data_IF_618028326457
#
_entry.id   IF_618028326457
#
_cell.length_a   1.000
_cell.length_b   1.000
_cell.length_c   1.000
_cell.angle_alpha   90.00
_cell.angle_beta   90.00
_cell.angle_gamma   90.00
#
_symmetry.space_group_name_H-M   'P 1'
#
loop_
_entity.id
_entity.type
_entity.pdbx_description
1 polymer ?
#
# COMPACT_ATOMS: atom_id res chain seq x y z
N UNK A 1 2.66 -11.85 -23.54
CA UNK A 1 3.62 -13.31 -23.23
C UNK A 1 4.69 -12.43 -22.49
N UNK A 2 4.53 -13.11 -20.69
CA UNK A 2 5.15 -13.00 -19.74
C UNK A 2 6.16 -13.99 -19.47
N UNK A 3 7.66 -13.91 -20.24
CA UNK A 3 8.17 -15.08 -19.73
C UNK A 3 9.14 -15.01 -18.67
N UNK A 4 8.93 -13.91 -18.19
CA UNK A 4 9.91 -13.81 -16.57
C UNK A 4 9.10 -12.25 -15.81
N UNK A 5 9.65 -12.24 -14.78
CA UNK A 5 8.96 -11.55 -13.71
C UNK A 5 9.94 -10.65 -13.18
N UNK A 6 10.17 -9.18 -13.16
CA UNK A 6 11.14 -9.27 -12.22
C UNK A 6 10.34 -8.54 -10.73
N UNK A 7 10.98 -8.46 -9.39
CA UNK A 7 10.17 -8.62 -8.50
C UNK A 7 11.36 -8.12 -7.36
N UNK A 8 10.80 -6.38 -7.57
CA UNK A 8 11.14 -5.18 -5.98
C UNK A 8 11.24 -6.05 -4.98
N UNK A 9 12.34 -5.71 -4.20
CA UNK A 9 11.84 -6.11 -2.64
C UNK A 9 12.99 -5.39 -1.72
N UNK A 10 12.51 -5.09 -0.60
CA UNK A 10 13.19 -4.53 0.76
C UNK A 10 14.16 -5.47 1.29
N UNK A 11 15.22 -5.25 1.63
CA UNK A 11 16.67 -6.95 2.50
C UNK A 11 15.68 -7.24 3.55
N UNK A 12 14.40 -7.06 3.85
CA UNK A 12 13.70 -7.44 4.82
C UNK A 12 13.04 -8.46 4.50
N UNK A 13 12.57 -9.05 3.26
CA UNK A 13 12.18 -10.32 2.80
C UNK A 13 12.79 -11.70 3.09
N UNK A 14 11.80 -12.50 3.46
CA UNK A 14 12.48 -13.81 4.06
C UNK A 14 12.38 -14.76 2.70
N UNK A 15 10.83 -15.02 2.29
CA UNK A 15 11.19 -15.90 1.08
C UNK A 15 9.56 -15.28 0.36
N UNK A 16 10.07 -16.02 -0.99
CA UNK A 16 8.95 -15.87 -2.41
C UNK A 16 8.44 -17.40 -2.74
N UNK A 17 7.32 -17.58 -3.09
CA UNK A 17 7.14 -19.14 -4.13
C UNK A 17 5.84 -18.41 -4.85
N UNK A 18 6.08 -18.87 -6.23
CA UNK A 18 5.18 -18.60 -7.18
C UNK A 18 4.45 -19.92 -7.30
N UNK A 19 2.88 -19.91 -7.60
CA UNK A 19 2.66 -20.98 -7.89
C UNK A 19 2.29 -21.58 -9.53
N UNK A 20 3.26 -21.13 -10.21
CA UNK A 20 4.13 -21.52 -11.71
C UNK A 20 5.26 -22.15 -11.21
N UNK A 21 6.38 -22.79 -11.97
CA UNK A 21 7.39 -23.60 -12.02
C UNK A 21 8.19 -22.64 -12.53
N UNK A 22 9.06 -22.27 -11.89
CA UNK A 22 10.07 -21.50 -12.25
C UNK A 22 11.69 -21.61 -11.56
N UNK A 23 12.55 -20.45 -12.22
CA UNK A 23 13.41 -20.83 -11.87
C UNK A 23 14.00 -18.99 -11.31
N UNK A 24 14.90 -18.59 -10.37
CA UNK A 24 15.65 -17.54 -10.03
C UNK A 24 16.86 -17.41 -11.18
N UNK A 25 16.79 -16.41 -11.78
CA UNK A 25 17.82 -16.49 -13.07
C UNK A 25 18.82 -15.06 -12.65
N UNK A 26 18.55 -14.08 -12.00
CA UNK A 26 19.33 -13.15 -10.94
C UNK A 26 18.84 -12.94 -9.39
N UNK A 27 19.68 -12.70 -8.88
CA UNK A 27 19.19 -12.24 -7.43
C UNK A 27 20.42 -10.85 -7.57
N UNK A 28 19.66 -9.99 -7.05
CA UNK A 28 20.87 -8.36 -6.80
C UNK A 28 20.46 -8.33 -5.58
N UNK A 29 21.44 -8.74 -4.49
CA UNK A 29 21.65 -8.29 -3.17
C UNK A 29 21.88 -6.82 -3.11
N UNK A 30 22.46 -6.16 -4.06
CA UNK A 30 22.79 -5.11 -3.81
C UNK A 30 21.87 -3.56 -3.78
N UNK A 31 20.70 -4.04 -4.74
CA UNK A 31 19.73 -3.03 -5.18
C UNK A 31 18.43 -3.73 -4.99
N UNK A 32 18.55 -5.11 -4.44
CA UNK A 32 17.71 -5.70 -3.28
C UNK A 32 16.44 -6.06 -4.67
N UNK A 33 16.53 -6.78 -5.73
CA UNK A 33 15.75 -7.42 -6.80
C UNK A 33 16.23 -8.75 -6.92
N UNK A 34 15.02 -9.81 -7.51
CA UNK A 34 15.08 -10.61 -8.46
C UNK A 34 14.90 -10.49 -9.87
N UNK A 35 14.69 -11.63 -10.34
CA UNK A 35 14.50 -11.69 -11.57
C UNK A 35 14.39 -13.52 -11.67
N UNK A 36 13.12 -14.00 -12.11
CA UNK A 36 12.42 -15.59 -11.92
C UNK A 36 12.15 -15.50 -13.21
N UNK A 37 12.66 -16.32 -14.11
CA UNK A 37 12.14 -17.09 -15.01
C UNK A 37 11.07 -18.29 -15.39
N UNK A 38 9.89 -17.99 -15.97
CA UNK A 38 8.88 -19.39 -16.19
C UNK A 38 8.95 -20.12 -16.82
N UNK A 39 8.81 -21.42 -16.72
CA UNK A 39 9.45 -22.65 -17.78
C UNK A 39 8.31 -22.58 -18.61
N UNK A 40 6.87 -22.15 -18.05
CA UNK A 40 5.79 -21.77 -19.28
C UNK A 40 5.46 -20.77 -18.98
N UNK A 41 5.70 -19.97 -19.79
CA UNK A 41 5.29 -17.98 -20.35
C UNK A 41 3.70 -17.91 -19.51
N UNK A 42 3.61 -16.71 -19.30
CA UNK A 42 2.00 -16.68 -18.66
C UNK A 42 1.68 -15.60 -19.55
N UNK A 43 0.75 -16.37 -20.37
CA UNK A 43 -0.47 -15.79 -21.44
C UNK A 43 -1.79 -14.60 -20.91
N UNK A 44 -1.97 -13.84 -21.63
CA UNK A 44 -3.41 -12.96 -21.75
C UNK A 44 -4.37 -13.78 -20.86
N UNK A 45 -4.94 -13.60 -19.79
CA UNK A 45 -5.84 -14.09 -18.77
C UNK A 45 -4.99 -15.04 -18.03
N UNK A 46 -4.04 -15.21 -18.13
CA UNK A 46 -3.71 -16.36 -16.75
C UNK A 46 -3.66 -15.54 -15.52
N UNK A 47 -3.53 -16.04 -14.51
CA UNK A 47 -3.05 -15.54 -12.97
C UNK A 47 -1.99 -16.14 -13.01
N UNK A 48 -1.48 -15.24 -11.63
CA UNK A 48 0.19 -16.02 -11.11
C UNK A 48 -0.30 -15.71 -9.44
N UNK A 49 -0.10 -16.03 -8.65
CA UNK A 49 -0.28 -16.52 -7.25
C UNK A 49 1.24 -15.99 -7.02
N UNK A 50 1.69 -15.09 -5.94
CA UNK A 50 3.01 -14.92 -5.28
C UNK A 50 2.53 -14.95 -3.69
N UNK A 51 2.76 -16.08 -2.93
CA UNK A 51 3.06 -16.17 -1.80
C UNK A 51 4.54 -15.37 -1.31
N UNK A 52 4.71 -15.10 -0.30
CA UNK A 52 5.75 -14.17 0.30
C UNK A 52 5.50 -13.90 1.92
N UNK A 53 6.52 -13.88 2.62
CA UNK A 53 6.91 -13.70 4.00
C UNK A 53 7.89 -12.53 4.57
N UNK A 54 7.34 -10.86 4.85
CA UNK A 54 7.91 -10.10 4.97
C UNK A 54 8.73 -10.25 6.32
N UNK A 55 9.60 -9.42 7.04
CA UNK A 55 10.00 -9.90 8.40
C UNK A 55 10.33 -7.79 8.65
N UNK A 56 9.88 -7.31 9.59
CA UNK A 56 10.56 -5.73 9.95
C UNK A 56 10.92 -6.24 11.14
N UNK A 57 12.13 -6.05 11.48
CA UNK A 57 12.69 -5.96 13.11
C UNK A 57 12.75 -5.20 13.31
N UNK A 58 12.74 -4.40 14.42
CA UNK A 58 13.16 -3.04 14.79
C UNK A 58 15.04 -2.53 15.26
N UNK A 59 15.74 -2.26 14.33
CA UNK A 59 17.08 -1.90 15.01
C UNK A 59 17.05 -1.56 16.13
N UNK A 60 17.69 -2.34 17.57
CA UNK A 60 17.33 -1.87 18.33
C UNK A 60 18.27 -0.55 18.67
N UNK A 61 19.43 -0.35 18.15
CA UNK A 61 20.54 0.31 18.36
C UNK A 61 20.02 2.14 17.32
N UNK A 62 18.83 2.19 16.29
CA UNK A 62 18.38 3.18 15.82
C UNK A 62 17.24 2.91 15.50
N UNK A 63 16.59 3.58 16.21
CA UNK A 63 15.24 3.69 16.50
C UNK A 63 14.65 4.40 15.48
N UNK A 64 14.89 5.24 14.48
CA UNK A 64 14.82 7.03 13.69
C UNK A 64 13.61 6.03 12.25
N UNK A 65 14.75 4.27 11.93
CA UNK A 65 13.94 4.50 10.49
C UNK A 65 13.05 3.28 10.55
N UNK A 66 12.84 2.48 11.66
CA UNK A 66 11.93 1.00 11.57
C UNK A 66 10.08 1.98 11.38
N UNK A 67 9.30 0.92 10.68
CA UNK A 67 7.84 0.62 10.49
C UNK A 67 7.56 0.43 11.76
N UNK A 68 8.14 -0.29 12.98
CA UNK A 68 7.73 -0.43 13.62
C UNK A 68 8.07 0.37 14.89
N UNK A 69 7.84 1.02 15.73
CA UNK A 69 8.36 2.27 17.00
C UNK A 69 7.42 1.37 18.57
N UNK A 70 8.14 2.11 19.30
CA UNK A 70 7.65 1.70 20.42
C UNK A 70 6.03 2.39 20.74
N UNK A 71 5.34 3.21 19.80
CA UNK A 71 4.08 3.82 20.60
C UNK A 71 3.08 2.62 19.17
N UNK A 72 4.15 2.37 18.18
CA UNK A 72 3.01 1.44 16.87
C UNK A 72 3.69 1.04 15.63
N UNK A 73 2.97 0.71 15.09
CA UNK A 73 3.69 0.21 13.63
C UNK A 73 2.86 1.10 12.34
N UNK A 74 3.32 1.24 11.36
CA UNK A 74 3.36 1.76 10.10
C UNK A 74 3.97 1.04 8.98
N UNK A 75 3.18 0.13 8.20
CA UNK A 75 3.85 -0.45 7.47
C UNK A 75 3.11 0.04 6.06
N UNK A 76 3.99 1.07 4.60
CA UNK A 76 2.96 0.78 3.42
C UNK A 76 3.29 -0.53 2.57
N UNK A 77 2.46 -0.13 1.46
CA UNK A 77 3.03 -0.82 0.55
C UNK A 77 4.48 -1.28 0.07
N UNK A 78 5.27 -0.11 -0.31
CA UNK A 78 6.65 0.21 -0.12
C UNK A 78 7.12 -0.85 0.96
N UNK A 79 6.62 -1.41 1.92
CA UNK A 79 7.42 -2.19 2.60
C UNK A 79 7.11 -4.30 2.26
N UNK A 80 6.50 -4.12 1.43
CA UNK A 80 5.88 -5.52 0.59
C UNK A 80 6.56 -5.49 -0.97
N UNK A 81 6.73 -6.60 -1.43
CA UNK A 81 7.40 -7.16 -2.74
C UNK A 81 6.45 -6.11 -3.67
N UNK A 82 7.13 -5.54 -4.83
CA UNK A 82 6.44 -5.04 -5.90
C UNK A 82 6.68 -5.67 -7.04
N UNK A 83 6.15 -5.66 -8.06
CA UNK A 83 6.18 -6.44 -9.21
C UNK A 83 7.05 -5.27 -9.81
N UNK A 84 7.37 -5.50 -11.22
CA UNK A 84 8.96 -5.04 -12.31
C UNK A 84 9.33 -3.86 -11.32
N UNK A 85 10.34 -3.50 -12.37
CA UNK A 85 11.40 -2.13 -11.92
C UNK A 85 10.69 -0.85 -11.18
N UNK A 86 10.34 -0.72 -9.73
CA UNK A 86 10.72 0.51 -8.98
C UNK A 86 11.18 1.67 -8.95
N UNK A 87 12.61 0.83 -10.03
CA UNK A 87 13.74 2.35 -10.08
C UNK A 87 13.32 3.79 -9.66
N UNK A 88 13.57 5.01 -8.80
CA UNK A 88 13.47 6.49 -9.10
C UNK A 88 14.58 6.68 -10.16
N UNK A 89 13.98 6.63 -11.34
CA UNK A 89 14.68 6.70 -12.56
C UNK A 89 15.57 7.75 -12.93
N UNK A 90 16.28 7.47 -13.56
CA UNK A 90 16.75 8.51 -13.50
C UNK A 90 15.84 9.47 -14.45
N UNK A 91 15.87 10.68 -14.07
CA UNK A 91 14.91 11.75 -14.29
C UNK A 91 14.98 12.62 -15.50
N UNK A 92 16.71 12.99 -15.29
CA UNK A 92 17.37 13.94 -15.98
C UNK A 92 17.61 13.40 -17.24
N UNK A 93 17.12 13.69 -18.72
CA UNK A 93 17.24 13.61 -19.75
C UNK A 93 19.19 13.61 -20.19
N UNK A 94 19.76 14.01 -19.34
CA UNK A 94 21.25 14.55 -19.84
C UNK A 94 21.86 12.83 -19.30
N UNK A 95 21.42 12.80 -18.37
CA UNK A 95 21.71 11.72 -17.22
C UNK A 95 21.33 10.19 -18.48
N UNK A 96 20.14 10.56 -18.47
CA UNK A 96 19.91 9.25 -19.53
C UNK A 96 20.14 9.02 -20.79
N UNK A 97 20.72 10.22 -21.84
CA UNK A 97 21.54 10.49 -22.71
C UNK A 97 23.15 9.89 -22.83
N UNK A 98 23.53 10.12 -21.24
CA UNK A 98 24.75 9.36 -20.95
C UNK A 98 25.06 7.64 -20.68
N UNK A 99 23.60 7.39 -20.69
CA UNK A 99 24.26 5.60 -20.11
C UNK A 99 23.07 5.22 -21.38
N UNK A 100 23.00 5.82 -22.33
CA UNK A 100 22.29 5.48 -23.64
C UNK A 100 20.50 4.81 -23.56
N UNK A 101 20.32 5.27 -22.37
CA UNK A 101 18.56 5.48 -22.05
C UNK A 101 17.59 6.42 -23.49
N UNK A 102 16.31 6.04 -23.43
CA UNK A 102 15.83 6.79 -24.16
C UNK A 102 15.33 8.42 -23.24
N UNK A 103 14.89 9.63 -23.92
CA UNK A 103 14.30 10.81 -23.27
C UNK A 103 13.05 9.68 -22.15
N UNK A 104 13.18 10.83 -20.74
CA UNK A 104 12.05 10.58 -20.27
C UNK A 104 10.55 10.82 -20.82
N UNK A 105 9.25 9.41 -20.72
CA UNK A 105 8.12 9.59 -21.40
C UNK A 105 7.88 11.16 -20.09
N UNK A 106 7.23 11.89 -21.01
CA UNK A 106 6.43 13.40 -20.38
C UNK A 106 4.57 12.70 -20.01
N UNK A 107 4.45 13.30 -18.86
CA UNK A 107 2.74 12.90 -18.61
C UNK A 107 2.22 12.97 -19.91
N UNK A 108 1.05 12.69 -20.40
CA UNK A 108 0.04 12.16 -21.44
C UNK A 108 -0.49 14.02 -21.33
N UNK A 109 -0.70 14.75 -22.62
CA UNK A 109 -1.68 15.70 -22.26
C UNK A 109 -2.91 15.20 -21.76
N UNK A 110 -3.66 16.31 -21.04
CA UNK A 110 -5.18 16.41 -20.47
C UNK A 110 -6.09 16.39 -21.85
N UNK A 111 -5.49 16.31 -22.94
CA UNK A 111 -6.98 15.92 -23.88
C UNK A 111 -6.57 14.42 -24.49
N UNK A 112 -5.68 14.13 -24.06
CA UNK A 112 -5.55 12.29 -24.47
C UNK A 112 -6.29 11.39 -23.84
N UNK A 113 -7.63 11.36 -23.89
CA UNK A 113 -8.62 10.26 -23.12
C UNK A 113 -8.40 8.78 -23.02
N UNK A 114 -7.16 8.02 -24.05
CA UNK A 114 -6.72 6.70 -23.75
C UNK A 114 -5.90 7.01 -22.32
N UNK A 115 -5.17 7.94 -21.93
CA UNK A 115 -3.97 8.30 -20.93
C UNK A 115 -4.79 8.54 -19.67
N UNK A 116 -6.23 8.90 -19.55
CA UNK A 116 -7.07 8.95 -18.28
C UNK A 116 -7.24 7.92 -17.27
N UNK A 117 -7.16 6.76 -18.35
CA UNK A 117 -6.87 5.31 -16.67
C UNK A 117 -5.22 5.30 -16.23
N UNK A 118 -4.31 5.77 -16.87
CA UNK A 118 -3.45 5.78 -16.31
C UNK A 118 -2.98 6.40 -14.47
N UNK A 119 -2.68 5.93 -13.42
CA UNK A 119 -2.06 6.19 -12.46
C UNK A 119 -0.82 6.29 -12.36
N UNK A 120 -0.20 7.61 -11.23
CA UNK A 120 1.11 7.49 -11.29
C UNK A 120 1.53 7.54 -9.71
N UNK A 121 0.25 6.64 -8.89
CA UNK A 121 0.47 6.49 -7.54
C UNK A 121 1.33 5.14 -7.44
N UNK A 122 0.90 4.02 -8.29
CA UNK A 122 1.54 2.68 -8.36
C UNK A 122 2.20 2.85 -9.83
N UNK A 123 3.04 2.04 -10.07
CA UNK A 123 3.65 1.31 -11.19
C UNK A 123 3.32 0.14 -11.04
N UNK A 124 3.43 -0.83 -10.34
CA UNK A 124 2.89 -2.29 -10.81
C UNK A 124 1.35 -2.86 -10.45
N UNK A 125 0.74 -2.02 -10.27
CA UNK A 125 -0.58 -2.33 -10.40
C UNK A 125 -1.51 -0.85 -10.22
N UNK A 126 -2.38 -0.73 -11.25
CA UNK A 126 -3.39 0.66 -11.02
C UNK A 126 -4.59 0.25 -10.44
N UNK A 127 -5.21 -0.45 -10.15
CA UNK A 127 -6.44 -0.99 -9.52
C UNK A 127 -6.39 -2.79 -8.54
N UNK A 128 -6.85 -2.55 -7.51
CA UNK A 128 -6.45 -4.01 -6.83
C UNK A 128 -7.29 -4.05 -5.86
N UNK A 129 -8.03 -5.12 -6.12
CA UNK A 129 -9.05 -6.01 -5.02
C UNK A 129 -8.74 -6.09 -3.78
N UNK A 130 -9.21 -5.86 -2.68
CA UNK A 130 -8.12 -5.53 -1.43
C UNK A 130 -8.99 -6.29 -0.21
N UNK A 131 -7.98 -7.54 0.35
CA UNK A 131 -8.77 -7.79 1.83
C UNK A 131 -7.58 -7.73 2.35
N UNK A 132 -8.22 -8.19 4.07
CA UNK A 132 -6.41 -8.30 4.59
C UNK A 132 -6.66 -8.61 6.24
N UNK A 133 -6.51 -9.59 6.80
CA UNK A 133 -6.48 -9.85 7.90
C UNK A 133 -5.23 -9.47 8.84
N UNK A 134 -5.48 -8.21 9.73
CA UNK A 134 -3.89 -7.72 10.35
C UNK A 134 -4.55 -8.11 11.99
N UNK A 135 -3.48 -8.87 12.51
CA UNK A 135 -3.58 -8.99 14.15
C UNK A 135 -2.45 -7.78 15.19
N UNK A 136 -2.64 -7.54 15.76
CA UNK A 136 -1.79 -6.89 16.77
C UNK A 136 -2.06 -7.45 18.23
N UNK A 137 -1.30 -6.52 19.14
CA UNK A 137 -0.96 -7.41 20.73
C UNK A 137 -2.97 -6.80 21.03
N UNK A 138 -3.31 -7.15 22.05
CA UNK A 138 -4.98 -7.51 22.72
C UNK A 138 -4.96 -6.00 23.03
N UNK A 139 -4.60 -5.03 23.08
CA UNK A 139 -4.35 -3.80 23.57
C UNK A 139 -4.58 -2.81 22.63
N UNK A 140 -4.31 -3.29 21.54
CA UNK A 140 -3.68 -2.13 20.23
C UNK A 140 -5.24 -2.44 19.10
N UNK A 141 -5.53 -1.59 18.65
CA UNK A 141 -6.37 -0.98 17.63
C UNK A 141 -5.63 -1.23 16.05
N UNK A 142 -5.48 -2.45 15.36
CA UNK A 142 -4.91 -2.54 14.20
C UNK A 142 -6.04 -1.92 13.53
N UNK A 143 -5.34 -1.30 11.70
CA UNK A 143 -6.21 -0.70 10.93
C UNK A 143 -5.50 -0.89 9.35
N UNK A 144 -6.97 -0.80 8.60
CA UNK A 144 -6.40 -0.95 7.18
C UNK A 144 -7.18 -0.56 6.21
N UNK A 145 -7.02 -0.37 4.76
CA UNK A 145 -8.20 -0.03 3.79
C UNK A 145 -9.19 -1.23 3.96
N UNK A 146 -10.36 -0.71 3.80
CA UNK A 146 -11.89 -1.59 4.11
C UNK A 146 -12.66 -1.20 4.85
N UNK A 147 -13.23 -1.67 4.87
CA UNK A 147 -14.51 -1.83 5.87
C UNK A 147 -14.49 -2.88 6.84
N UNK A 148 -14.65 -2.77 8.05
CA UNK A 148 -14.29 -3.65 9.26
C UNK A 148 -15.08 -4.81 9.53
N UNK A 149 -14.70 -6.27 8.54
CA UNK A 149 -15.62 -7.14 8.22
C UNK A 149 -15.73 -8.02 9.57
N UNK A 150 -15.18 -8.10 10.39
CA UNK A 150 -14.78 -9.08 11.65
C UNK A 150 -13.84 -8.43 12.18
N UNK A 151 -13.52 -8.45 13.93
CA UNK A 151 -12.80 -8.63 15.07
C UNK A 151 -13.22 -9.65 15.37
N UNK A 152 -11.69 -10.10 16.42
CA UNK A 152 -11.76 -10.90 16.87
C UNK A 152 -10.59 -11.32 18.07
N UNK A 153 -10.52 -11.60 19.00
CA UNK A 153 -9.41 -11.93 19.97
C UNK A 153 -9.50 -13.37 19.90
N UNK A 154 -7.84 -14.06 19.75
CA UNK A 154 -7.42 -15.46 20.12
C UNK A 154 -6.04 -15.09 20.63
N UNK A 155 -5.32 -16.24 21.97
CA UNK A 155 -4.62 -16.10 22.77
C UNK A 155 -4.84 -14.91 23.23
N UNK A 156 -2.98 -13.71 22.76
CA UNK A 156 -2.44 -12.82 23.15
C UNK A 156 -2.89 -11.71 21.97
N UNK A 157 -3.56 -12.57 21.34
CA UNK A 157 -3.64 -11.26 19.47
C UNK A 157 -5.09 -10.89 19.42
N UNK A 158 -5.34 -9.77 19.00
CA UNK A 158 -6.40 -9.04 18.72
C UNK A 158 -6.47 -8.67 16.80
N UNK A 159 -7.36 -9.44 16.19
CA UNK A 159 -7.58 -9.63 14.74
C UNK A 159 -8.10 -8.59 14.35
N UNK A 160 -8.05 -8.21 13.21
CA UNK A 160 -9.22 -6.99 12.38
C UNK A 160 -9.33 -7.63 10.88
N UNK A 161 -10.21 -8.28 10.26
CA UNK A 161 -10.31 -8.43 9.01
C UNK A 161 -11.27 -7.54 8.32
N UNK A 162 -10.31 -6.57 7.44
CA UNK A 162 -10.63 -5.33 6.36
C UNK A 162 -11.26 -5.72 5.02
N UNK A 163 -12.05 -5.59 4.56
CA UNK A 163 -12.46 -5.77 2.76
C UNK A 163 -12.98 -4.55 1.96
N UNK A 164 -12.26 -4.13 0.99
CA UNK A 164 -12.75 -3.45 0.03
C UNK A 164 -14.56 -3.73 -0.41
N UNK A 165 -15.38 -2.62 -0.91
CA UNK A 165 -16.20 -3.31 -1.32
C UNK A 165 -16.18 -3.16 -3.44
N UNK A 166 -14.87 -2.18 -3.58
CA UNK A 166 -14.49 -1.57 -4.69
C UNK A 166 -13.41 -2.29 -4.98
N UNK A 167 -12.64 -1.85 -5.70
CA UNK A 167 -11.01 -2.08 -6.16
C UNK A 167 -10.39 -0.43 -5.87
N UNK A 168 -9.65 -0.53 -5.37
CA UNK A 168 -8.00 0.60 -4.86
C UNK A 168 -6.92 0.78 -5.93
N UNK A 169 -6.37 1.68 -5.56
CA UNK A 169 -5.01 1.80 -6.18
C UNK A 169 -4.10 1.27 -5.37
N UNK A 170 -3.33 0.34 -5.63
CA UNK A 170 -2.38 -0.36 -5.21
C UNK A 170 -1.29 0.81 -4.36
N UNK A 171 -1.91 1.38 -3.00
CA UNK A 171 -1.91 2.81 -2.66
C UNK A 171 -2.32 2.34 -1.21
N UNK A 172 -1.72 1.29 -0.30
CA UNK A 172 -1.98 1.04 0.82
C UNK A 172 -1.41 0.90 2.74
N UNK A 173 -1.50 1.45 3.45
CA UNK A 173 -1.13 1.00 5.01
C UNK A 173 -1.58 0.27 5.69
N UNK A 174 -0.87 -0.43 7.05
CA UNK A 174 -1.39 -0.80 7.63
C UNK A 174 -0.73 -0.12 9.26
N UNK A 175 -1.47 -0.08 9.87
CA UNK A 175 -1.24 0.99 11.09
C UNK A 175 -2.14 0.22 12.09
N UNK A 176 -0.81 0.39 13.62
CA UNK A 176 -0.99 -0.25 14.82
C UNK A 176 -0.91 0.51 15.30
N UNK A 177 -1.43 0.65 16.85
CA UNK A 177 -1.61 1.19 18.08
C UNK A 177 -2.00 1.44 19.47
N UNK A 178 -2.21 1.71 20.46
CA UNK A 178 -3.01 1.60 21.68
C UNK A 178 -3.53 3.14 21.50
N UNK A 179 -4.74 3.26 20.53
CA UNK A 179 -5.47 4.41 19.55
C UNK A 179 -6.56 4.53 20.53
N UNK A 180 -7.06 5.57 20.55
CA UNK A 180 -8.35 6.28 21.09
C UNK A 180 -9.08 6.71 19.78
N UNK A 181 -10.31 6.51 19.57
CA UNK A 181 -11.20 6.69 18.68
C UNK A 181 -11.93 7.82 18.84
N UNK A 182 -12.30 8.63 18.01
CA UNK A 182 -13.30 9.92 17.87
C UNK A 182 -14.40 9.77 17.09
N UNK A 183 -15.29 9.21 16.57
CA UNK A 183 -16.48 9.10 15.95
C UNK A 183 -17.18 10.27 15.53
N UNK A 184 -18.15 10.68 14.37
CA UNK A 184 -18.73 11.56 13.79
C UNK A 184 -19.01 10.47 12.26
N UNK A 185 -20.06 11.50 11.81
CA UNK A 185 -20.79 11.14 10.63
C UNK A 185 -21.02 12.39 9.93
N UNK A 186 -21.00 12.67 8.18
CA UNK A 186 -21.07 13.40 7.68
C UNK A 186 -22.13 12.17 6.25
N UNK A 187 -23.55 12.57 6.06
CA UNK A 187 -24.49 12.41 5.66
C UNK A 187 -24.24 10.72 5.92
N UNK A 188 -23.83 10.05 4.81
CA UNK A 188 -23.81 8.36 5.05
C UNK A 188 -22.62 7.70 4.84
N UNK A 189 -21.96 8.94 5.31
CA UNK A 189 -19.90 8.58 5.77
C UNK A 189 -19.77 8.63 7.58
N UNK A 190 -19.38 7.18 7.84
CA UNK A 190 -18.64 6.84 9.18
C UNK A 190 -17.32 7.88 8.57
N UNK A 191 -17.34 8.50 10.18
CA UNK A 191 -15.74 9.45 10.51
C UNK A 191 -15.06 9.03 11.25
N UNK A 192 -14.05 8.62 10.61
CA UNK A 192 -13.22 8.46 12.44
C UNK A 192 -12.02 8.61 13.00
N UNK A 193 -11.31 9.62 13.81
CA UNK A 193 -9.87 9.91 14.01
C UNK A 193 -9.50 9.22 15.09
N UNK A 194 -8.45 8.80 14.73
CA UNK A 194 -7.44 7.40 15.33
C UNK A 194 -6.28 8.32 16.12
N UNK A 195 -6.18 8.30 17.24
CA UNK A 195 -5.47 9.06 18.45
C UNK A 195 -4.70 8.46 19.50
N UNK A 196 -3.62 9.00 20.04
CA UNK A 196 -3.04 8.22 21.34
C UNK A 196 -3.53 9.21 22.37
N UNK A 197 -4.03 8.54 23.43
CA UNK A 197 -4.38 8.60 24.83
C UNK A 197 -2.92 10.19 25.39
N UNK A 198 -4.08 11.16 25.68
CA UNK A 198 -3.55 12.34 25.87
C UNK A 198 -3.05 13.09 24.48
N UNK A 199 -3.53 12.84 23.55
CA UNK A 199 -3.85 13.74 22.40
C UNK A 199 -5.13 14.07 21.78
N UNK A 200 -5.53 14.69 22.85
CA UNK A 200 -7.14 14.51 22.36
C UNK A 200 -7.58 16.13 22.02
N UNK A 201 -6.82 17.37 21.85
CA UNK A 201 -6.80 18.06 21.35
C UNK A 201 -6.95 18.84 19.76
N UNK A 202 -7.80 19.44 19.56
CA UNK A 202 -8.19 19.66 18.73
C UNK A 202 -9.30 18.71 17.51
N UNK A 203 -9.64 17.84 17.86
CA UNK A 203 -10.48 16.73 17.78
C UNK A 203 -11.74 17.19 17.10
N UNK A 204 -12.62 17.73 17.90
CA UNK A 204 -13.64 18.52 17.31
C UNK A 204 -13.50 19.47 16.28
N UNK A 205 -11.97 19.92 15.89
CA UNK A 205 -11.56 21.30 15.04
C UNK A 205 -11.22 20.21 13.78
N UNK A 206 -10.73 19.31 13.98
CA UNK A 206 -10.44 18.21 12.93
C UNK A 206 -11.22 17.78 11.95
N UNK A 207 -12.34 16.82 13.17
CA UNK A 207 -13.58 16.65 12.78
C UNK A 207 -14.32 17.64 11.71
N UNK A 208 -14.84 19.10 12.17
CA UNK A 208 -15.67 19.53 11.28
C UNK A 208 -14.58 19.84 10.37
N UNK A 209 -13.22 20.13 10.29
CA UNK A 209 -12.54 19.89 8.58
C UNK A 209 -12.69 18.88 8.03
N UNK A 210 -12.73 17.55 8.43
CA UNK A 210 -13.13 16.64 7.76
C UNK A 210 -15.02 16.69 6.76
N UNK A 211 -15.44 16.97 7.75
CA UNK A 211 -16.98 17.32 7.41
C UNK A 211 -17.07 18.61 6.45
N UNK A 212 -16.48 19.66 6.29
CA UNK A 212 -16.23 21.01 5.56
C UNK A 212 -15.21 20.38 3.75
N UNK A 213 -14.45 19.63 4.22
CA UNK A 213 -13.83 18.68 3.27
C UNK A 213 -14.12 17.97 2.20
N UNK A 214 -15.46 17.33 2.54
CA UNK A 214 -16.19 16.46 1.97
C UNK A 214 -17.55 17.36 1.49
N UNK A 215 -17.69 18.24 2.03
CA UNK A 215 -19.05 19.27 1.46
C UNK A 215 -18.41 19.92 0.33
N UNK A 216 -17.12 20.50 0.29
CA UNK A 216 -16.74 21.46 -0.49
C UNK A 216 -16.10 19.95 -1.95
N UNK A 217 -15.38 19.19 -1.54
CA UNK A 217 -15.16 18.49 -2.45
C UNK A 217 -16.49 17.66 -3.19
N UNK A 218 -17.54 17.01 -2.60
CA UNK A 218 -18.63 16.60 -2.98
C UNK A 218 -19.36 17.94 -4.11
N UNK A 219 -18.97 18.93 -3.70
CA UNK A 219 -20.05 19.99 -4.67
C UNK A 219 -18.85 20.37 -5.70
N UNK A 220 -17.88 20.33 -5.40
CA UNK A 220 -17.00 20.90 -6.72
C UNK A 220 -16.10 19.62 -7.88
N UNK A 221 -15.85 18.71 -7.20
CA UNK A 221 -15.32 17.89 -8.11
C UNK A 221 -16.85 16.78 -8.71
N UNK A 222 -16.66 15.62 -7.52
CA UNK A 222 -17.46 14.61 -7.77
C UNK A 222 -18.35 14.38 -5.82
N UNK A 223 -19.46 13.45 -5.72
CA UNK A 223 -19.61 12.89 -4.17
C UNK A 223 -18.68 11.86 -3.56
N UNK A 224 -18.32 12.12 -2.98
CA UNK A 224 -17.45 11.00 -1.98
C UNK A 224 -17.80 9.90 -2.18
N UNK A 225 -17.37 8.79 -2.57
CA UNK A 225 -17.48 7.61 -3.15
C UNK A 225 -17.50 6.10 -2.24
N UNK A 226 -17.35 6.69 -0.80
CA UNK A 226 -16.74 5.60 0.40
C UNK A 226 -17.99 6.01 1.31
N UNK A 227 -18.45 5.01 2.57
CA UNK A 227 -19.05 5.00 3.35
C UNK A 227 -18.36 5.33 4.68
N UNK A 228 -16.88 5.26 4.73
CA UNK A 228 -16.16 5.73 6.16
C UNK A 228 -14.89 6.81 5.29
N UNK A 229 -14.11 7.59 6.58
CA UNK A 229 -13.11 8.38 6.08
C UNK A 229 -12.55 8.15 7.53
N UNK A 230 -11.51 7.81 7.71
CA UNK A 230 -10.45 7.25 8.71
C UNK A 230 -8.82 8.19 8.46
#
# INVERSE_FOLDING_TARGET
IIDSIFLDHSSRISTFEFDRENTLVLEDTTYHFDIYEFKNPILPGDSLKLNFTVRNKPNTLLRNNSPVLYNGTFLSNQNFPSLGYQGYELTDDKTREKYGLPPNELKPLPSDSTALGNTYISKDSDWIDFEATVSTSVDQIAIAPGYLQKEWVDGDRRYFNYKMDSKILNFYSFNSADYQVFKDSWNDVSLEIYYHSGHDYNLDRMMKGMKAALEYCSENFSPYQHKQLR
#
